data_IF_714443365876
#
_entry.id   IF_714443365876
#
_cell.length_a   1.000
_cell.length_b   1.000
_cell.length_c   1.000
_cell.angle_alpha   90.00
_cell.angle_beta   90.00
_cell.angle_gamma   90.00
#
_symmetry.space_group_name_H-M   'P 1'
#
loop_
_entity.id
_entity.type
_entity.pdbx_description
1 polymer ?
#
# COMPACT_ATOMS: atom_id res chain seq x y z
N UNK A 1 -16.82 7.62 14.40
CA UNK A 1 -16.65 6.11 14.91
C UNK A 1 -15.71 5.15 13.96
N UNK A 2 -15.04 4.77 13.80
CA UNK A 2 -15.01 3.56 12.57
C UNK A 2 -16.03 2.44 12.81
N UNK A 3 -16.42 1.95 11.19
CA UNK A 3 -16.94 0.82 11.34
C UNK A 3 -16.59 0.12 10.00
N UNK A 4 -16.72 -1.47 10.28
CA UNK A 4 -16.18 -1.85 9.95
C UNK A 4 -17.20 -1.86 8.19
N UNK A 5 -18.32 -1.83 7.95
CA UNK A 5 -19.38 -1.61 7.14
C UNK A 5 -18.92 -0.34 6.45
N UNK A 6 -18.43 1.00 6.73
CA UNK A 6 -18.14 1.70 5.95
C UNK A 6 -16.52 1.99 5.58
N UNK A 7 -15.96 1.24 5.88
CA UNK A 7 -14.51 1.42 5.80
C UNK A 7 -13.65 1.92 4.40
N UNK A 8 -14.20 0.85 3.42
CA UNK A 8 -14.19 1.46 2.19
C UNK A 8 -14.42 2.28 1.72
N UNK A 9 -15.87 2.86 2.04
CA UNK A 9 -16.39 4.17 1.52
C UNK A 9 -15.45 5.38 1.83
N UNK A 10 -15.47 5.71 3.35
CA UNK A 10 -14.35 6.03 4.01
C UNK A 10 -13.09 6.49 3.37
N UNK A 11 -12.63 5.39 3.20
CA UNK A 11 -10.88 5.64 2.55
C UNK A 11 -11.40 5.98 1.15
N UNK A 12 -12.36 6.15 0.73
CA UNK A 12 -12.52 6.10 -1.09
C UNK A 12 -12.71 7.65 -0.98
N UNK A 13 -12.90 8.45 -0.15
CA UNK A 13 -13.26 9.73 -0.02
C UNK A 13 -11.41 10.36 0.11
N UNK A 14 -10.95 9.39 0.29
CA UNK A 14 -9.23 10.58 0.22
C UNK A 14 -8.37 10.26 -0.91
N UNK A 15 -7.53 11.82 -1.26
CA UNK A 15 -6.87 11.52 -2.78
C UNK A 15 -5.45 10.94 -2.52
N UNK A 16 -4.99 10.91 -0.96
CA UNK A 16 -3.73 10.36 -0.64
C UNK A 16 -3.83 9.50 0.58
N UNK A 17 -3.12 8.31 0.38
CA UNK A 17 -3.03 7.48 1.70
C UNK A 17 -1.84 7.91 2.28
N UNK A 18 -1.60 8.19 4.05
CA UNK A 18 -0.40 8.26 4.41
C UNK A 18 0.08 7.25 5.21
N UNK A 19 0.95 5.92 5.55
CA UNK A 19 1.58 5.59 6.53
C UNK A 19 2.85 6.29 6.98
N UNK A 20 2.83 7.13 8.13
CA UNK A 20 4.55 7.52 8.57
C UNK A 20 4.66 6.56 9.62
N UNK A 21 6.23 6.07 9.74
CA UNK A 21 6.33 5.55 10.60
C UNK A 21 7.83 5.59 11.13
N UNK A 22 8.09 4.91 12.36
CA UNK A 22 9.73 5.50 12.98
C UNK A 22 10.23 4.42 12.20
N UNK A 23 11.36 4.07 11.86
CA UNK A 23 12.47 3.04 12.03
C UNK A 23 12.63 2.80 13.47
N UNK A 24 11.91 1.68 13.63
CA UNK A 24 11.96 0.65 14.91
C UNK A 24 11.76 -0.70 14.68
N UNK A 25 12.08 -1.67 15.50
CA UNK A 25 11.85 -3.07 15.79
C UNK A 25 10.47 -3.34 15.30
N UNK A 26 9.82 -2.42 16.47
CA UNK A 26 8.06 -3.20 15.99
C UNK A 26 7.88 -2.21 14.51
N UNK A 27 8.03 -1.17 14.05
CA UNK A 27 7.55 -0.83 12.75
C UNK A 27 8.39 -2.11 11.37
N UNK A 28 9.18 -2.14 11.55
CA UNK A 28 9.75 -3.06 10.68
C UNK A 28 9.22 -4.03 10.78
N UNK A 29 8.45 -4.62 12.00
CA UNK A 29 7.30 -5.96 11.75
C UNK A 29 5.95 -6.20 11.25
N UNK A 30 5.41 -4.47 11.13
CA UNK A 30 4.64 -4.45 10.08
C UNK A 30 4.36 -4.80 8.87
N UNK A 31 2.94 -5.46 8.37
CA UNK A 31 3.10 -6.16 7.16
C UNK A 31 2.78 -5.18 5.59
N UNK A 32 2.62 -3.98 6.09
CA UNK A 32 2.11 -2.43 5.10
C UNK A 32 1.19 -3.13 4.94
N UNK A 33 0.25 -3.39 5.79
CA UNK A 33 -1.32 -3.46 5.61
C UNK A 33 -2.04 -1.69 4.85
N UNK A 34 -1.96 -0.73 5.52
CA UNK A 34 -2.44 0.31 5.47
C UNK A 34 -2.15 0.69 4.24
N UNK A 35 -0.55 0.44 3.69
CA UNK A 35 -0.80 1.11 2.44
C UNK A 35 -1.18 0.02 1.42
N UNK A 36 -1.35 -0.85 1.74
CA UNK A 36 -2.01 -2.32 0.58
C UNK A 36 -3.84 -1.86 0.48
N UNK A 37 -4.29 -1.35 1.71
CA UNK A 37 -5.53 -0.68 1.34
C UNK A 37 -5.72 0.64 0.52
N UNK A 38 -4.85 1.35 0.71
CA UNK A 38 -5.16 2.60 -0.04
C UNK A 38 -4.86 2.01 -1.41
N UNK A 39 -3.70 1.14 -2.31
CA UNK A 39 -3.34 0.77 -2.90
C UNK A 39 -4.59 0.09 -3.34
N UNK A 40 -5.16 -0.88 -2.87
CA UNK A 40 -6.12 -1.33 -3.91
C UNK A 40 -7.87 -0.61 -4.08
N UNK A 41 -7.85 0.37 -3.19
CA UNK A 41 -8.97 0.91 -3.49
C UNK A 41 -8.60 2.33 -4.97
N UNK A 42 -7.13 2.14 -5.39
CA UNK A 42 -6.62 3.15 -6.06
C UNK A 42 -6.22 3.91 -5.85
N UNK A 43 -5.80 4.57 -4.06
CA UNK A 43 -5.54 5.57 -4.01
C UNK A 43 -3.99 5.72 -3.74
N UNK A 44 -3.15 6.81 -4.32
CA UNK A 44 -1.83 6.84 -4.27
C UNK A 44 -1.74 6.50 -2.36
N UNK A 45 -0.52 5.91 -2.41
CA UNK A 45 0.44 5.46 -0.94
C UNK A 45 1.42 6.02 -0.64
N UNK A 46 1.48 7.03 0.08
CA UNK A 46 2.66 7.79 0.53
C UNK A 46 3.15 7.14 2.14
N UNK A 47 4.32 6.26 1.97
CA UNK A 47 4.57 5.62 3.10
C UNK A 47 6.10 5.67 3.57
N UNK A 48 6.24 5.99 5.12
CA UNK A 48 7.72 5.70 5.34
C UNK A 48 9.04 4.42 4.66
N UNK A 49 9.88 4.82 4.17
CA UNK A 49 10.46 3.48 3.67
C UNK A 49 11.16 2.38 5.14
N UNK A 50 10.38 1.89 5.79
CA UNK A 50 10.52 1.14 6.59
C UNK A 50 9.74 -0.43 6.67
N UNK A 51 10.95 -1.36 7.07
CA UNK A 51 10.00 -2.77 6.92
C UNK A 51 10.16 -3.09 5.42
N UNK A 52 8.51 -3.91 5.24
CA UNK A 52 8.33 -4.16 4.11
C UNK A 52 7.68 -3.19 3.00
N UNK A 53 7.20 -2.39 3.63
CA UNK A 53 6.97 -0.67 2.69
C UNK A 53 7.60 -0.51 1.17
N UNK A 54 8.96 -1.28 1.73
CA UNK A 54 10.04 -1.07 0.65
C UNK A 54 9.91 -1.88 -0.63
N UNK A 55 8.96 -2.97 0.24
CA UNK A 55 8.55 -4.29 -0.97
C UNK A 55 7.99 -3.85 -1.88
N UNK A 56 7.06 -3.43 -0.96
CA UNK A 56 5.26 -2.99 -1.78
C UNK A 56 5.37 -1.87 -2.65
N UNK A 57 6.12 -0.83 -2.06
CA UNK A 57 6.15 0.40 -2.96
C UNK A 57 7.20 0.82 -4.20
N UNK A 58 7.29 0.93 -4.80
CA UNK A 58 8.10 1.34 -6.33
C UNK A 58 8.03 2.82 -6.25
N UNK A 59 8.99 3.44 -5.57
CA UNK A 59 8.56 4.95 -5.45
C UNK A 59 8.70 5.59 -7.27
N UNK A 60 7.41 6.38 -7.40
CA UNK A 60 7.20 7.28 -8.44
C UNK A 60 6.06 6.41 -9.65
N UNK A 61 6.25 5.42 -9.18
CA UNK A 61 4.99 4.12 -10.16
C UNK A 61 3.97 3.76 -9.30
N UNK A 62 3.97 3.16 -8.14
CA UNK A 62 2.67 1.92 -7.93
C UNK A 62 2.41 3.56 -6.26
N UNK A 63 3.15 4.23 -6.25
CA UNK A 63 3.24 5.02 -4.84
C UNK A 63 4.49 5.76 -4.52
N UNK A 64 4.57 6.37 -3.25
CA UNK A 64 6.03 7.17 -3.12
C UNK A 64 6.61 6.88 -1.39
N UNK A 65 7.42 6.76 -1.39
CA UNK A 65 8.38 6.71 0.04
C UNK A 65 8.89 7.97 0.77
N UNK A 66 8.88 8.06 1.77
CA UNK A 66 9.18 9.28 2.27
C UNK A 66 10.01 9.28 3.94
N UNK A 67 11.51 9.59 3.65
CA UNK A 67 11.84 9.37 4.94
C UNK A 67 11.61 10.58 6.07
N UNK A 68 11.99 11.81 5.23
CA UNK A 68 12.43 13.33 6.19
C UNK A 68 11.35 14.41 6.28
N UNK A 69 10.94 14.65 6.58
CA UNK A 69 9.86 16.08 6.77
C UNK A 69 9.46 16.60 5.38
N UNK A 70 11.07 17.25 4.70
CA UNK A 70 11.12 17.54 3.80
C UNK A 70 10.77 17.05 2.76
N UNK A 71 11.01 15.73 2.30
CA UNK A 71 10.43 14.60 1.07
C UNK A 71 9.13 14.13 1.34
N UNK A 72 8.57 14.16 2.75
CA UNK A 72 7.14 14.34 3.04
C UNK A 72 5.81 15.52 2.60
N UNK A 73 6.69 17.18 2.99
CA UNK A 73 6.05 18.09 1.99
C UNK A 73 6.33 18.23 0.89
N UNK A 74 7.60 17.97 0.01
CA UNK A 74 7.18 17.73 -1.29
C UNK A 74 6.54 16.78 -2.07
N UNK A 75 6.48 15.82 -1.47
CA UNK A 75 5.56 14.87 -2.12
C UNK A 75 4.25 14.59 -2.18
N UNK A 76 3.84 15.14 -1.00
CA UNK A 76 2.25 15.67 -0.48
C UNK A 76 2.15 16.61 -1.77
N UNK A 77 2.47 17.79 -1.30
CA UNK A 77 2.66 19.19 -2.47
C UNK A 77 2.26 18.64 -3.96
N UNK A 78 3.12 17.53 -4.12
CA UNK A 78 3.35 17.36 -5.37
C UNK A 78 1.98 16.55 -6.10
N UNK A 79 1.63 15.60 -5.37
CA UNK A 79 0.24 14.80 -5.17
C UNK A 79 -1.06 15.84 -5.18
N UNK A 80 -0.77 16.36 -4.38
CA UNK A 80 -2.43 17.87 -4.20
C UNK A 80 -2.53 18.16 -5.59
N UNK A 81 -0.88 18.87 -6.11
CA UNK A 81 -1.12 19.87 -7.50
C UNK A 81 -1.67 18.79 -8.45
N UNK A 82 -1.05 17.53 -8.74
CA UNK A 82 -1.14 17.08 -9.78
C UNK A 82 -2.23 15.81 -9.88
N UNK A 83 -3.27 16.22 -10.43
CA UNK A 83 -4.50 15.28 -10.50
C UNK A 83 -4.20 13.86 -11.74
N UNK A 84 -3.54 14.06 -12.70
CA UNK A 84 -2.91 13.11 -13.42
C UNK A 84 -1.91 12.08 -12.88
N UNK A 85 -1.05 12.73 -11.90
CA UNK A 85 -0.01 12.18 -11.34
C UNK A 85 -0.81 11.02 -10.50
N UNK A 86 -1.79 11.72 -9.37
CA UNK A 86 -2.61 10.94 -8.74
C UNK A 86 -3.30 9.76 -9.09
N UNK A 87 -4.30 9.77 -10.29
CA UNK A 87 -4.84 9.20 -10.95
C UNK A 87 -3.82 8.05 -11.72
N UNK A 88 -2.64 8.02 -12.22
CA UNK A 88 -1.64 6.81 -12.78
C UNK A 88 -1.01 6.14 -11.04
N UNK A 89 -0.85 7.00 -10.68
CA UNK A 89 -0.27 6.02 -9.30
C UNK A 89 -1.03 5.56 -9.21
N UNK A 90 -2.41 6.06 -8.79
CA UNK A 90 -3.04 5.13 -7.96
C UNK A 90 -4.17 3.60 -9.13
N UNK A 91 -3.88 3.95 -10.17
CA UNK A 91 -4.08 2.57 -10.93
C UNK A 91 -3.01 1.43 -11.01
N UNK A 92 -1.83 2.13 -11.19
CA UNK A 92 -0.84 1.21 -10.51
C UNK A 92 -0.71 0.32 -9.72
N UNK A 93 -1.05 1.39 -8.79
CA UNK A 93 -1.01 0.41 -7.11
C UNK A 93 -2.19 -0.53 -7.25
N UNK A 94 -3.49 -0.22 -7.89
CA UNK A 94 -4.31 -1.09 -7.43
C UNK A 94 -4.02 -2.53 -8.57
N UNK A 95 -3.42 -2.16 -9.42
CA UNK A 95 -2.89 -3.12 -10.40
C UNK A 95 -1.62 -4.06 -9.78
N UNK A 96 -0.95 -3.45 -8.91
CA UNK A 96 0.17 -4.33 -8.09
C UNK A 96 -0.56 -5.25 -7.07
N UNK A 97 -1.50 -4.81 -6.55
CA UNK A 97 -2.18 -5.52 -5.72
C UNK A 97 -3.10 -6.67 -5.97
N UNK A 98 -3.76 -6.48 -7.22
CA UNK A 98 -4.29 -7.51 -8.20
C UNK A 98 -3.06 -8.63 -8.87
N UNK A 99 -1.97 -8.18 -9.20
CA UNK A 99 -1.19 -8.81 -9.57
C UNK A 99 -0.25 -9.81 -8.09
N UNK A 100 0.10 -9.06 -7.06
CA UNK A 100 0.77 -9.65 -6.44
C UNK A 100 -0.01 -10.07 -5.07
N UNK A 101 -0.78 -9.43 -4.43
CA UNK A 101 -1.41 -9.36 -2.94
C UNK A 101 -2.79 -9.65 -2.52
N UNK A 102 -3.81 -9.85 -4.18
CA UNK A 102 -4.69 -10.20 -4.10
C UNK A 102 -5.20 -11.88 -3.47
N UNK A 103 -5.62 -12.10 -3.09
CA UNK A 103 -6.71 -13.85 -2.98
C UNK A 103 -5.87 -14.37 -4.49
N UNK A 104 -6.79 -14.15 -5.56
CA UNK A 104 -6.26 -14.70 -6.16
C UNK A 104 -4.89 -15.24 -7.14
N UNK A 105 -4.04 -13.73 -7.24
CA UNK A 105 -2.55 -13.96 -7.12
C UNK A 105 -2.15 -15.19 -6.48
N UNK A 106 -2.51 -15.34 -4.44
CA UNK A 106 -2.18 -16.21 -4.08
C UNK A 106 -2.44 -17.07 -3.76
N UNK A 107 -3.83 -17.60 -4.04
CA UNK A 107 -4.78 -19.13 -4.07
C UNK A 107 -3.67 -20.36 -4.57
N UNK A 108 -2.67 -20.09 -4.88
CA UNK A 108 -2.28 -21.43 -5.55
C UNK A 108 -1.20 -21.74 -4.73
N UNK A 109 -0.45 -20.66 -4.25
CA UNK A 109 0.86 -20.59 -3.60
C UNK A 109 0.33 -20.94 -2.15
N UNK A 110 -0.63 -20.33 -1.82
CA UNK A 110 -1.48 -20.69 -0.39
C UNK A 110 -2.07 -22.01 -0.26
N UNK A 111 -2.33 -23.07 -1.31
CA UNK A 111 -3.00 -24.05 -1.45
C UNK A 111 -1.61 -25.41 -1.41
N UNK A 112 -0.70 -24.47 -2.17
CA UNK A 112 0.15 -25.35 -2.20
C UNK A 112 0.90 -25.77 -0.61
N UNK A 113 0.83 -25.15 0.53
CA UNK A 113 1.19 -25.46 1.59
C UNK A 113 1.00 -26.34 2.23
N UNK A 114 -0.90 -26.60 1.99
CA UNK A 114 -1.35 -27.63 2.37
C UNK A 114 -1.16 -28.93 1.83
N UNK A 115 -0.58 -28.73 0.49
CA UNK A 115 -0.80 -30.25 -0.32
C UNK A 115 0.49 -31.25 0.09
N UNK A 116 1.89 -30.08 0.70
CA UNK A 116 2.76 -30.80 1.64
C UNK A 116 2.09 -31.43 2.99
N UNK A 117 1.05 -31.51 3.73
CA UNK A 117 0.34 -32.64 4.97
C UNK A 117 -0.29 -33.96 4.01
N UNK A 118 -0.85 -33.58 2.80
CA UNK A 118 -1.62 -35.01 2.21
C UNK A 118 -0.44 -35.75 1.28
N UNK A 119 0.83 -35.71 1.47
CA UNK A 119 1.82 -36.81 1.28
C UNK A 119 2.50 -37.11 1.65
N UNK A 120 2.53 -37.06 2.86
CA UNK A 120 3.30 -37.29 4.16
C UNK A 120 2.38 -39.13 4.81
#
# INVERSE_FOLDING_TARGET
PWQKATEADDLLRMNVGVMPLTDDPWSRGKCGFKALQYMALGIPAVASPVGVNTEIIEPGVNGFLCATPDEWLACLARLLQDPTLRAETGRQARRTVEERYSVQANRRTFLELFDFFRTA
#
